data_IF_547295359102
#
_entry.id   IF_547295359102
#
_cell.length_a   1.000
_cell.length_b   1.000
_cell.length_c   1.000
_cell.angle_alpha   90.00
_cell.angle_beta   90.00
_cell.angle_gamma   90.00
#
_symmetry.space_group_name_H-M   'P 1'
#
loop_
_entity.id
_entity.type
_entity.pdbx_description
1 polymer ?
#
# COMPACT_ATOMS: atom_id res chain seq x y z
N UNK A 1 -7.92 4.78 -0.82
CA UNK A 1 -8.75 3.63 -0.47
C UNK A 1 -8.16 2.66 0.64
N UNK A 2 -8.16 1.73 1.83
CA UNK A 2 -7.78 1.03 2.48
C UNK A 2 -7.79 -0.68 2.26
N UNK A 3 -6.57 -0.73 2.31
CA UNK A 3 -6.31 -2.10 2.08
C UNK A 3 -5.79 -2.75 2.91
N UNK A 4 -6.18 -3.71 3.75
CA UNK A 4 -5.46 -4.34 5.04
C UNK A 4 -4.96 -5.94 4.92
N UNK A 5 -3.80 -6.29 4.96
CA UNK A 5 -2.82 -7.21 4.70
C UNK A 5 -2.42 -7.64 6.04
N UNK A 6 -2.38 -9.20 5.87
CA UNK A 6 -1.57 -10.06 7.27
C UNK A 6 -0.32 -10.19 6.92
N UNK A 7 0.48 -9.56 8.32
CA UNK A 7 2.11 -9.85 8.20
C UNK A 7 2.49 -10.92 7.55
N UNK A 8 1.79 -12.47 7.59
CA UNK A 8 2.10 -13.91 6.58
C UNK A 8 1.78 -13.16 5.15
N UNK A 9 0.92 -12.56 4.78
CA UNK A 9 0.75 -12.78 3.00
C UNK A 9 1.97 -12.49 2.28
N UNK A 10 2.12 -13.50 1.32
CA UNK A 10 3.31 -13.27 0.44
C UNK A 10 3.32 -11.94 -0.47
N UNK A 11 4.36 -11.30 -1.29
CA UNK A 11 4.42 -10.60 -2.33
C UNK A 11 3.47 -10.99 -2.76
N UNK A 12 3.10 -12.42 -3.18
CA UNK A 12 1.84 -12.14 -4.49
C UNK A 12 0.32 -12.19 -4.10
N UNK A 13 0.31 -12.43 -2.88
CA UNK A 13 -1.08 -12.12 -2.47
C UNK A 13 -1.43 -10.44 -2.06
N UNK A 14 -0.12 -9.95 -2.07
CA UNK A 14 -0.59 -8.51 -1.70
C UNK A 14 -0.53 -7.89 -3.12
N UNK A 15 0.15 -8.17 -4.09
CA UNK A 15 0.01 -8.01 -5.45
C UNK A 15 -0.99 -8.24 -6.31
N UNK A 16 -1.79 -9.34 -6.03
CA UNK A 16 -3.20 -9.55 -6.83
C UNK A 16 -4.33 -8.99 -5.86
N UNK A 17 -4.30 -8.76 -4.92
CA UNK A 17 -5.40 -8.06 -3.84
C UNK A 17 -5.46 -6.64 -4.49
N UNK A 18 -3.86 -5.90 -4.36
CA UNK A 18 -3.68 -4.54 -5.00
C UNK A 18 -4.15 -4.30 -6.46
N UNK A 19 -4.11 -5.25 -6.78
CA UNK A 19 -4.59 -5.40 -8.78
C UNK A 19 -5.80 -5.25 -8.65
N UNK A 20 -6.74 -6.29 -7.76
CA UNK A 20 -7.60 -6.82 -8.51
C UNK A 20 -8.94 -5.54 -7.42
N UNK A 21 -8.62 -4.73 -6.51
CA UNK A 21 -9.28 -3.65 -5.33
C UNK A 21 -8.62 -2.59 -6.26
N UNK A 22 -7.05 -2.29 -6.12
CA UNK A 22 -6.58 -0.96 -6.54
C UNK A 22 -6.76 -0.29 -7.91
N UNK A 23 -6.79 -1.23 -8.72
CA UNK A 23 -6.42 -1.51 -10.25
C UNK A 23 -7.67 -1.33 -10.91
N UNK A 24 -8.11 -2.25 -10.67
CA UNK A 24 -9.85 -1.76 -11.02
C UNK A 24 -10.99 -1.14 -10.70
N UNK A 25 -10.86 -0.17 -9.84
CA UNK A 25 -11.32 0.53 -9.58
C UNK A 25 -10.56 2.55 -9.66
N UNK A 26 -9.08 2.94 -9.68
CA UNK A 26 -8.44 3.54 -9.91
C UNK A 26 -8.06 3.69 -11.37
N UNK A 27 -8.26 2.62 -12.27
CA UNK A 27 -7.31 2.53 -13.25
C UNK A 27 -5.87 2.13 -13.00
N UNK A 28 -4.92 1.86 -14.39
CA UNK A 28 -3.56 1.76 -14.28
C UNK A 28 -2.93 3.24 -13.44
N UNK A 29 -2.40 2.82 -12.44
CA UNK A 29 -1.19 4.37 -12.46
C UNK A 29 0.04 4.38 -13.28
N UNK A 30 0.40 5.26 -13.34
CA UNK A 30 1.76 5.59 -14.23
C UNK A 30 3.15 5.29 -13.44
N UNK A 31 2.79 6.23 -12.14
CA UNK A 31 3.62 6.49 -11.08
C UNK A 31 3.24 5.72 -9.78
N UNK A 32 3.84 4.30 -8.84
CA UNK A 32 3.54 4.38 -7.57
C UNK A 32 4.88 4.69 -6.65
N UNK A 33 4.54 5.62 -5.62
CA UNK A 33 5.06 5.62 -4.46
C UNK A 33 4.90 4.84 -3.30
N UNK A 34 5.80 4.02 -3.23
CA UNK A 34 5.72 2.99 -1.82
C UNK A 34 6.74 2.91 -0.73
N UNK A 35 6.69 2.01 0.55
CA UNK A 35 7.84 1.86 1.18
C UNK A 35 8.37 1.10 0.42
N UNK A 36 9.92 0.46 1.44
CA UNK A 36 10.47 -0.42 1.78
C UNK A 36 10.20 -1.38 1.93
N UNK A 37 9.13 -2.30 2.21
CA UNK A 37 8.90 -3.20 2.43
C UNK A 37 9.07 -4.48 1.43
N UNK A 38 9.61 -5.55 1.55
CA UNK A 38 9.99 -6.96 1.46
C UNK A 38 8.96 -7.08 0.36
N UNK A 39 7.73 -6.91 0.26
CA UNK A 39 6.97 -7.39 -0.31
C UNK A 39 6.71 -6.38 -1.92
N UNK A 40 7.08 -5.01 -1.75
CA UNK A 40 6.84 -4.25 -2.69
C UNK A 40 8.19 -3.94 -3.58
N UNK A 41 9.58 -4.30 -2.95
CA UNK A 41 10.89 -4.84 -3.43
C UNK A 41 11.14 -5.81 -4.08
N UNK A 42 10.29 -7.03 -3.59
CA UNK A 42 10.31 -8.56 -4.68
C UNK A 42 10.23 -8.27 -5.89
N UNK A 43 10.97 -9.35 -6.48
CA UNK A 43 11.45 -9.28 -8.07
C UNK A 43 9.95 -9.44 -8.65
N UNK A 44 8.95 -10.37 -8.10
CA UNK A 44 7.70 -10.45 -8.52
C UNK A 44 6.58 -9.07 -8.58
N UNK A 45 7.12 -8.02 -7.53
CA UNK A 45 6.44 -6.96 -7.62
C UNK A 45 7.09 -6.12 -9.22
N UNK A 46 8.56 -5.34 -9.21
CA UNK A 46 8.53 -4.87 -9.82
C UNK A 46 8.53 -5.67 -11.52
N UNK A 47 8.96 -7.19 -11.75
CA UNK A 47 8.37 -7.92 -12.62
C UNK A 47 6.90 -7.48 -13.43
N UNK A 48 5.71 -7.42 -11.99
CA UNK A 48 4.84 -7.32 -12.77
C UNK A 48 4.33 -5.69 -13.22
N UNK A 49 4.58 -5.02 -12.49
CA UNK A 49 4.57 -3.37 -12.78
C UNK A 49 5.35 -3.14 -13.98
N UNK A 50 6.72 -3.23 -14.55
CA UNK A 50 7.30 -3.45 -15.68
C UNK A 50 6.33 -3.97 -16.70
N UNK A 51 6.00 -5.10 -16.72
CA UNK A 51 4.91 -5.51 -17.74
C UNK A 51 3.58 -4.35 -18.02
N UNK A 52 3.35 -3.70 -17.21
CA UNK A 52 2.12 -2.65 -17.00
C UNK A 52 2.53 -1.47 -17.27
N UNK A 53 3.92 -1.16 -17.65
CA UNK A 53 4.58 0.20 -17.44
C UNK A 53 4.56 1.71 -16.73
N UNK A 54 4.22 0.51 -15.51
CA UNK A 54 3.83 1.39 -14.35
C UNK A 54 5.42 1.66 -13.71
N UNK A 55 5.98 3.12 -13.67
CA UNK A 55 6.99 3.41 -13.00
C UNK A 55 7.19 3.63 -11.48
N UNK A 56 7.65 2.53 -10.52
CA UNK A 56 7.69 2.61 -9.40
C UNK A 56 9.37 3.53 -8.50
N UNK A 57 8.88 3.83 -7.55
CA UNK A 57 10.07 4.76 -6.69
C UNK A 57 9.65 4.28 -5.34
N UNK A 58 10.61 4.21 -4.72
CA UNK A 58 10.42 3.67 -3.29
C UNK A 58 10.74 4.93 -2.41
N UNK A 59 9.96 5.27 -1.21
CA UNK A 59 10.60 6.62 -0.51
C UNK A 59 11.47 6.42 0.12
N UNK A 60 12.47 7.67 0.77
CA UNK A 60 13.52 7.33 0.98
C UNK A 60 13.05 7.02 2.33
N UNK A 61 13.74 7.06 3.82
CA UNK A 61 13.82 6.53 5.30
C UNK A 61 13.28 7.72 5.57
N UNK A 62 12.06 7.86 6.09
CA UNK A 62 11.82 9.60 6.69
C UNK A 62 12.03 10.11 5.67
N UNK A 63 10.56 10.12 4.87
CA UNK A 63 10.41 11.29 4.01
C UNK A 63 9.17 12.22 4.53
N UNK A 64 8.92 13.30 5.28
CA UNK A 64 7.73 13.70 5.52
C UNK A 64 6.56 14.08 4.60
N UNK A 65 7.32 15.21 3.61
CA UNK A 65 6.87 15.94 2.98
C UNK A 65 6.08 14.47 1.27
N UNK A 66 6.63 13.38 1.29
CA UNK A 66 5.49 12.80 0.39
C UNK A 66 4.60 11.49 1.43
N UNK A 67 5.17 11.19 2.34
CA UNK A 67 4.10 10.35 3.26
C UNK A 67 3.35 10.79 4.18
N UNK A 68 3.63 12.22 4.73
CA UNK A 68 2.79 12.78 5.55
C UNK A 68 1.58 12.87 4.96
N UNK A 69 0.86 12.76 4.53
CA UNK A 69 -0.45 12.59 3.85
C UNK A 69 -1.20 11.01 4.23
N UNK A 70 -0.23 10.24 3.85
CA UNK A 70 -0.50 9.03 3.68
C UNK A 70 -0.63 8.31 5.09
N UNK A 71 0.45 8.37 5.95
CA UNK A 71 0.80 8.59 7.30
C UNK A 71 -0.42 9.22 8.36
N UNK A 72 -0.69 10.52 8.08
CA UNK A 72 -1.82 10.75 8.56
C UNK A 72 -3.12 10.17 8.29
N UNK A 73 -3.40 9.73 7.18
CA UNK A 73 -4.87 9.11 6.40
C UNK A 73 -4.45 7.69 7.60
N UNK A 74 -3.84 6.89 7.39
CA UNK A 74 -3.26 5.95 8.31
C UNK A 74 -4.11 6.09 9.79
N UNK A 75 -3.15 7.18 10.18
CA UNK A 75 -3.14 7.69 11.90
C UNK A 75 -4.74 7.61 12.08
N UNK A 76 -4.99 8.60 11.38
CA UNK A 76 -6.77 8.84 11.48
C UNK A 76 -7.85 7.79 11.77
N UNK A 77 -6.90 6.80 11.11
CA UNK A 77 -8.18 5.81 10.39
C UNK A 77 -7.86 4.79 12.01
N UNK A 78 -6.61 4.67 12.34
CA UNK A 78 -6.54 3.93 13.32
C UNK A 78 -6.95 4.23 14.55
N UNK A 79 -6.67 5.53 14.57
CA UNK A 79 -7.60 6.14 15.77
C UNK A 79 -9.18 6.05 15.96
N UNK A 80 -9.49 6.02 14.88
CA UNK A 80 -10.78 5.51 14.78
C UNK A 80 -11.54 4.16 14.92
N UNK A 81 -10.40 3.55 14.57
CA UNK A 81 -10.74 1.99 15.03
C UNK A 81 -10.31 1.72 16.18
N UNK A 82 -9.33 2.14 17.18
CA UNK A 82 -9.06 2.25 18.41
C UNK A 82 -10.29 2.65 19.31
N UNK A 83 -11.03 3.50 18.66
CA UNK A 83 -12.13 4.34 19.58
C UNK A 83 -13.23 3.18 19.01
N UNK A 84 -13.27 2.94 17.84
CA UNK A 84 -14.63 1.71 17.55
C UNK A 84 -14.68 0.58 18.76
N UNK A 85 -13.25 0.46 18.73
CA UNK A 85 -13.03 -1.40 19.48
C UNK A 85 -12.44 -0.92 21.01
N UNK A 86 -13.06 0.24 21.76
CA UNK A 86 -13.05 0.59 22.69
C UNK A 86 -14.51 0.57 23.66
N UNK A 87 -15.39 1.51 22.60
CA UNK A 87 -16.15 1.95 22.43
C UNK A 87 -18.03 0.33 22.67
N UNK A 88 -16.93 -0.51 21.93
CA UNK A 88 -18.00 -1.83 21.81
C UNK A 88 -18.02 -2.61 23.09
N UNK A 89 -18.10 -2.56 23.85
CA UNK A 89 -19.14 -4.07 24.83
C UNK A 89 -20.59 -3.86 24.30
#
# INVERSE_FOLDING_TARGET
MFLPFHKDDTAMDTDISIWNKVMSHAGLFQNIISDRDPKFTSAFWKNLHDLFGTKFSFSKSHHPQTNDLAEIMIQTLEDMIRSFCAYRL
#
